data_IF_024843657557
#
_entry.id   IF_024843657557
#
_cell.length_a   1.000
_cell.length_b   1.000
_cell.length_c   1.000
_cell.angle_alpha   90.00
_cell.angle_beta   90.00
_cell.angle_gamma   90.00
#
_symmetry.space_group_name_H-M   'P 1'
#
loop_
_entity.id
_entity.type
_entity.pdbx_description
1 polymer ?
#
# COMPACT_ATOMS: atom_id res chain seq x y z
N UNK A 1 -32.01 -19.79 28.33
CA UNK A 1 -31.59 -21.08 27.38
C UNK A 1 -31.41 -19.96 26.02
N UNK A 2 -30.33 -19.65 26.26
CA UNK A 2 -29.52 -20.96 24.78
C UNK A 2 -29.79 -19.69 23.50
N UNK A 3 -28.97 -18.79 22.61
CA UNK A 3 -27.68 -19.37 22.35
C UNK A 3 -27.33 -19.48 20.83
N UNK A 4 -27.18 -18.98 19.80
CA UNK A 4 -26.53 -19.01 18.60
C UNK A 4 -26.33 -17.77 17.84
N UNK A 5 -25.37 -17.83 17.64
CA UNK A 5 -24.72 -17.75 16.13
C UNK A 5 -25.21 -16.59 15.36
N UNK A 6 -24.13 -15.47 15.45
CA UNK A 6 -24.14 -14.30 14.35
C UNK A 6 -23.76 -15.44 13.12
N UNK A 7 -24.52 -14.53 11.76
CA UNK A 7 -24.08 -15.20 10.51
C UNK A 7 -22.90 -13.61 9.93
N UNK A 8 -21.56 -13.95 9.96
CA UNK A 8 -21.36 -13.80 8.40
C UNK A 8 -20.77 -12.02 8.04
N UNK A 9 -19.80 -11.63 8.77
CA UNK A 9 -19.36 -10.06 7.34
C UNK A 9 -19.27 -10.92 5.76
N UNK A 10 -20.17 -10.89 5.41
CA UNK A 10 -20.05 -10.97 4.11
C UNK A 10 -18.80 -9.86 3.03
N UNK A 11 -17.72 -10.31 3.30
CA UNK A 11 -16.36 -9.24 2.49
C UNK A 11 -16.81 -9.61 1.26
N UNK A 12 -17.56 -9.13 0.58
CA UNK A 12 -17.93 -9.51 -0.98
C UNK A 12 -16.46 -9.03 -1.40
N UNK A 13 -15.42 -9.95 -1.60
CA UNK A 13 -14.70 -9.75 -2.47
C UNK A 13 -13.76 -8.96 -3.59
N UNK A 14 -15.12 -8.24 -4.04
CA UNK A 14 -14.72 -7.36 -5.36
C UNK A 14 -13.72 -6.54 -5.22
N UNK A 15 -12.66 -7.18 -4.94
CA UNK A 15 -11.52 -6.28 -5.42
C UNK A 15 -11.64 -5.89 -6.42
N UNK A 16 -11.71 -4.20 -6.96
CA UNK A 16 -12.26 -4.59 -8.61
C UNK A 16 -10.55 -4.08 -8.94
N UNK A 17 -11.05 -5.45 -9.79
CA UNK A 17 -9.71 -5.73 -10.73
C UNK A 17 -9.56 -4.83 -11.78
N UNK A 18 -10.67 -3.74 -12.42
CA UNK A 18 -10.23 -2.42 -13.02
C UNK A 18 -9.58 -1.25 -12.72
N UNK A 19 -9.48 -1.58 -11.50
CA UNK A 19 -8.86 0.14 -10.92
C UNK A 19 -7.18 -0.47 -10.91
N UNK A 20 -6.72 -1.48 -11.79
CA UNK A 20 -5.76 -2.13 -11.75
C UNK A 20 -4.94 -1.24 -13.01
N UNK A 21 -5.51 -0.73 -13.66
CA UNK A 21 -5.12 -0.13 -14.79
C UNK A 21 -5.33 1.49 -14.63
N UNK A 22 -6.26 1.93 -13.85
CA UNK A 22 -6.41 3.27 -13.27
C UNK A 22 -5.08 3.47 -12.33
N UNK A 23 -4.74 2.78 -11.53
CA UNK A 23 -3.71 2.83 -10.75
C UNK A 23 -2.17 2.57 -11.65
N UNK A 24 -2.11 2.10 -12.50
CA UNK A 24 -0.78 1.84 -13.42
C UNK A 24 -1.15 3.32 -13.63
N UNK A 25 -2.17 3.63 -14.23
CA UNK A 25 -2.10 5.30 -15.34
C UNK A 25 -2.06 6.24 -14.57
N UNK A 26 -2.35 6.41 -12.99
CA UNK A 26 -2.21 7.46 -11.71
C UNK A 26 -0.95 7.19 -11.87
N UNK A 27 -0.11 5.97 -11.68
CA UNK A 27 0.96 6.10 -11.38
C UNK A 27 2.04 6.18 -12.53
N UNK A 28 1.98 7.07 -13.80
CA UNK A 28 2.83 7.71 -14.60
C UNK A 28 2.26 9.15 -14.35
N UNK A 29 1.83 9.42 -13.47
CA UNK A 29 1.12 10.87 -12.70
C UNK A 29 2.01 11.42 -11.23
N UNK A 30 2.99 10.59 -10.95
CA UNK A 30 3.73 10.91 -9.89
C UNK A 30 4.24 12.05 -9.69
N UNK A 31 4.32 12.62 -10.95
CA UNK A 31 4.75 14.10 -10.67
C UNK A 31 4.09 15.45 -9.66
N UNK A 32 2.79 15.29 -9.48
CA UNK A 32 1.59 16.24 -8.65
C UNK A 32 1.82 15.11 -7.27
N UNK A 33 1.97 14.27 -7.19
CA UNK A 33 2.20 13.28 -5.75
C UNK A 33 3.47 13.13 -5.18
N UNK A 34 4.56 13.77 -5.93
CA UNK A 34 5.58 13.68 -5.42
C UNK A 34 5.89 15.19 -5.36
N UNK A 35 5.65 15.93 -5.98
CA UNK A 35 5.16 17.62 -5.52
C UNK A 35 4.90 17.93 -4.01
N UNK A 36 3.87 17.20 -3.68
CA UNK A 36 3.29 17.16 -2.64
C UNK A 36 3.84 17.07 -1.28
N UNK A 37 4.80 15.75 -1.63
CA UNK A 37 5.74 15.80 -0.75
C UNK A 37 6.54 16.40 -0.06
N UNK A 38 7.42 17.51 -0.99
CA UNK A 38 7.87 18.42 -0.82
C UNK A 38 7.06 19.62 -0.22
N UNK A 39 5.63 20.05 -1.17
CA UNK A 39 5.35 21.20 -1.05
C UNK A 39 4.47 21.12 0.16
N UNK A 40 3.49 19.76 0.35
CA UNK A 40 2.22 19.80 1.29
C UNK A 40 2.54 18.13 2.45
N UNK A 41 3.74 18.35 3.49
CA UNK A 41 3.76 17.41 3.99
C UNK A 41 2.69 16.81 4.86
N UNK A 42 1.81 17.59 5.11
CA UNK A 42 0.40 17.16 5.69
C UNK A 42 -0.35 16.55 4.99
N UNK A 43 -0.58 16.29 3.57
CA UNK A 43 -1.13 15.45 2.97
C UNK A 43 -0.55 13.98 2.59
N UNK A 44 0.82 13.62 2.52
CA UNK A 44 1.47 12.96 2.31
C UNK A 44 0.97 11.86 3.04
N UNK A 45 0.72 11.79 4.37
CA UNK A 45 0.37 10.49 5.26
C UNK A 45 -1.37 10.89 4.93
N UNK A 46 -2.13 11.25 4.70
CA UNK A 46 -3.34 11.17 4.06
C UNK A 46 -3.29 10.66 2.67
N UNK A 47 -2.73 10.61 2.20
CA UNK A 47 -3.31 10.40 0.14
C UNK A 47 -2.24 9.82 -0.11
N UNK A 48 -1.07 9.92 0.16
CA UNK A 48 0.40 9.24 -0.69
C UNK A 48 0.76 7.86 0.34
N UNK A 49 0.35 7.53 1.98
CA UNK A 49 0.70 6.76 2.12
C UNK A 49 -0.37 5.30 1.89
N UNK A 50 -1.43 5.98 2.06
CA UNK A 50 -2.12 4.92 2.00
C UNK A 50 -2.41 4.18 0.40
N UNK A 51 -1.92 5.14 -0.47
CA UNK A 51 -1.24 4.51 -1.54
C UNK A 51 -0.75 3.69 -1.73
N UNK A 52 0.73 4.03 -1.33
CA UNK A 52 1.74 3.42 -1.58
C UNK A 52 1.28 1.51 -0.50
N UNK A 53 0.71 1.88 0.56
CA UNK A 53 0.18 0.68 1.19
C UNK A 53 -0.64 -0.63 0.00
N UNK A 54 -2.13 0.18 -0.77
CA UNK A 54 -2.51 -0.80 -1.35
C UNK A 54 -1.73 -1.48 -2.94
N UNK A 55 -0.45 -0.64 -3.32
CA UNK A 55 0.16 -0.39 -4.36
C UNK A 55 1.33 -1.92 -4.06
N UNK A 56 1.34 -2.31 -2.57
CA UNK A 56 2.26 -2.82 -1.99
C UNK A 56 1.15 -4.43 -2.00
N UNK A 57 0.27 -4.45 -1.19
CA UNK A 57 -0.71 -5.09 -1.12
C UNK A 57 -0.96 -5.98 -2.46
N UNK A 58 -1.07 -4.86 -3.17
CA UNK A 58 -1.14 -5.68 -5.03
C UNK A 58 -0.24 -6.52 -5.19
N UNK A 59 0.96 -5.80 -5.20
CA UNK A 59 2.46 -6.57 -5.94
C UNK A 59 2.50 -8.09 -5.04
N UNK A 60 2.26 -7.96 -4.08
CA UNK A 60 2.55 -9.50 -3.09
C UNK A 60 1.39 -10.50 -3.34
N UNK A 61 -0.08 -9.65 -3.84
CA UNK A 61 -1.20 -10.56 -4.06
C UNK A 61 -0.76 -10.85 -5.59
N UNK A 62 -0.71 -10.32 -6.42
CA UNK A 62 -0.15 -10.44 -8.13
C UNK A 62 1.13 -11.81 -8.19
N UNK A 63 2.18 -11.32 -7.62
CA UNK A 63 3.40 -11.88 -7.48
C UNK A 63 3.43 -13.31 -6.37
N UNK A 64 2.90 -12.88 -5.25
CA UNK A 64 3.58 -13.73 -3.71
C UNK A 64 2.33 -14.70 -3.59
N UNK A 65 0.77 -14.07 -3.89
CA UNK A 65 -0.92 -14.47 -3.63
C UNK A 65 -0.81 -14.50 -1.90
N UNK A 66 -0.48 -13.48 -1.65
CA UNK A 66 -0.42 -12.89 -0.03
C UNK A 66 -0.82 -11.55 -0.01
N UNK A 67 -0.97 -10.93 1.34
CA UNK A 67 -1.07 -9.49 1.32
C UNK A 67 -0.53 -9.12 2.77
N UNK A 68 -0.36 -7.96 3.08
CA UNK A 68 0.06 -7.72 4.18
C UNK A 68 -0.85 -8.34 5.83
N UNK A 69 -2.34 -8.39 5.16
CA UNK A 69 -3.54 -8.93 6.10
C UNK A 69 -3.75 -10.13 5.96
N UNK A 70 -3.41 -10.82 4.79
CA UNK A 70 -3.70 -12.26 4.86
C UNK A 70 -2.69 -13.44 5.30
N UNK A 71 -1.32 -12.04 5.41
CA UNK A 71 0.15 -13.43 6.09
C UNK A 71 1.11 -12.25 5.84
N UNK A 72 0.92 -11.41 7.33
CA UNK A 72 2.02 -10.58 7.81
C UNK A 72 3.49 -10.95 8.03
N UNK A 73 3.47 -12.21 7.97
CA UNK A 73 4.86 -12.63 8.55
C UNK A 73 5.65 -13.48 6.73
N UNK A 74 4.81 -13.52 6.22
CA UNK A 74 5.46 -13.75 5.26
C UNK A 74 5.50 -12.42 3.69
N UNK A 75 4.49 -11.68 4.29
CA UNK A 75 4.76 -9.96 3.41
C UNK A 75 5.79 -9.37 4.33
N UNK A 76 5.96 -9.43 5.37
CA UNK A 76 7.36 -8.84 5.93
C UNK A 76 8.88 -9.24 5.06
N UNK A 77 8.79 -10.24 5.08
CA UNK A 77 9.83 -11.21 4.01
C UNK A 77 9.71 -10.41 2.69
N UNK A 78 8.90 -10.38 2.21
CA UNK A 78 8.60 -10.29 1.04
C UNK A 78 9.09 -8.74 0.92
N UNK A 79 8.41 -7.76 1.51
CA UNK A 79 8.61 -6.28 1.54
C UNK A 79 10.40 -5.93 2.24
N UNK A 80 10.67 -6.34 3.18
CA UNK A 80 11.80 -6.46 3.47
C UNK A 80 11.61 -5.71 4.89
N UNK A 81 12.20 -5.36 5.88
CA UNK A 81 12.22 -4.81 7.28
C UNK A 81 12.34 -3.02 6.73
N UNK A 82 12.90 -2.86 6.33
CA UNK A 82 12.34 -1.19 5.89
C UNK A 82 11.38 -0.86 5.24
N UNK A 83 10.64 -1.44 4.59
CA UNK A 83 9.48 -0.44 3.26
C UNK A 83 8.26 -1.46 4.48
N UNK A 84 8.46 -2.64 5.09
CA UNK A 84 7.28 -2.97 6.45
C UNK A 84 7.38 -1.67 7.06
N UNK A 85 8.33 -1.37 7.77
CA UNK A 85 8.15 -0.79 8.71
C UNK A 85 7.67 0.90 8.56
N UNK A 86 8.84 1.27 7.15
CA UNK A 86 7.73 2.55 6.27
C UNK A 86 6.42 2.54 6.22
N UNK A 87 5.83 1.34 6.07
CA UNK A 87 3.91 1.21 5.48
C UNK A 87 3.54 1.41 6.74
N UNK A 88 3.66 0.15 7.62
CA UNK A 88 3.39 0.39 9.44
C UNK A 88 3.18 1.57 10.47
N UNK A 89 4.56 1.64 9.82
CA UNK A 89 5.03 2.91 11.64
C UNK A 89 5.62 4.20 9.91
N UNK A 90 4.80 5.18 9.21
CA UNK A 90 5.23 6.11 8.87
C UNK A 90 5.95 7.31 9.02
N UNK A 91 7.54 7.99 9.00
CA UNK A 91 7.82 8.39 9.48
C UNK A 91 7.38 10.08 10.15
N UNK A 92 7.48 10.44 11.39
CA UNK A 92 7.10 12.04 11.06
C UNK A 92 7.24 13.00 10.16
N UNK A 93 8.57 12.75 9.52
CA UNK A 93 9.00 13.89 8.48
C UNK A 93 8.77 12.50 7.58
N UNK A 94 8.10 13.68 6.21
CA UNK A 94 7.91 13.07 4.73
C UNK A 94 9.02 12.93 3.94
N UNK A 95 9.24 11.59 3.28
CA UNK A 95 10.51 11.74 2.57
C UNK A 95 10.38 12.19 1.50
N UNK A 96 11.80 12.72 1.28
CA UNK A 96 12.17 13.57 0.49
C UNK A 96 11.40 13.03 -1.29
N UNK A 97 11.03 13.82 -2.30
CA UNK A 97 10.59 12.87 -3.59
C UNK A 97 11.29 11.82 -4.20
N UNK A 98 12.62 11.84 -4.44
CA UNK A 98 14.31 10.85 -4.44
C UNK A 98 13.58 9.70 -3.55
N UNK A 99 13.36 9.92 -2.68
CA UNK A 99 13.31 8.52 -1.65
C UNK A 99 11.88 8.11 -1.64
N UNK A 100 11.02 8.50 -1.90
CA UNK A 100 9.57 8.00 -2.69
C UNK A 100 9.94 7.38 -3.92
N UNK A 101 10.23 7.97 -5.02
CA UNK A 101 10.68 7.30 -6.14
C UNK A 101 11.56 5.96 -6.11
N UNK A 102 12.65 5.48 -5.25
CA UNK A 102 12.68 4.52 -4.76
C UNK A 102 12.25 3.96 -4.12
N UNK A 103 11.48 4.31 -3.28
CA UNK A 103 10.20 3.27 -2.23
C UNK A 103 9.64 2.96 -3.63
N UNK A 104 8.67 3.55 -4.97
CA UNK A 104 8.05 2.95 -5.39
C UNK A 104 9.28 2.16 -6.19
N UNK A 105 10.32 2.05 -6.97
CA UNK A 105 11.15 1.50 -7.57
C UNK A 105 11.40 0.36 -6.65
N UNK A 106 11.22 0.12 -6.05
CA UNK A 106 11.23 -1.12 -4.88
C UNK A 106 10.05 -2.32 -5.03
N UNK A 107 8.99 -1.57 -4.39
CA UNK A 107 7.56 -1.87 -4.64
C UNK A 107 7.26 -2.64 -6.00
N UNK A 108 7.63 -2.16 -7.13
CA UNK A 108 7.30 -2.38 -8.24
C UNK A 108 8.61 -3.75 -8.67
N UNK A 109 9.60 -4.16 -7.89
CA UNK A 109 10.31 -5.19 -7.99
C UNK A 109 9.97 -6.24 -7.27
N UNK A 110 9.27 -6.44 -6.23
CA UNK A 110 8.63 -7.62 -5.55
C UNK A 110 8.11 -8.23 -6.78
#
# INVERSE_FOLDING_TARGET
>A
RGGGRAPVSDDDGTWNWGARDALRTAINGWELPLDWSATRPERFTTVILPRLGELADERLSQRHGVTRESDPARARVLLGDQLWKFLETPPRRTPSPRNLAAIVAELERL
#
